data_IF_018792747304
#
_entry.id   IF_018792747304
#
_cell.length_a   1.000
_cell.length_b   1.000
_cell.length_c   1.000
_cell.angle_alpha   90.00
_cell.angle_beta   90.00
_cell.angle_gamma   90.00
#
_symmetry.space_group_name_H-M   'P 1'
#
loop_
_entity.id
_entity.type
_entity.pdbx_description
1 polymer ?
#
# COMPACT_ATOMS: atom_id res chain seq x y z
N UNK A 1 8.03 -31.91 0.63
CA UNK A 1 8.71 -30.65 0.11
C UNK A 1 8.23 -30.38 -1.08
N UNK A 2 6.48 -29.49 -1.19
CA UNK A 2 5.85 -29.23 -2.11
C UNK A 2 6.09 -26.80 -2.62
N UNK A 3 6.07 -27.23 -3.61
CA UNK A 3 5.64 -25.72 -4.41
C UNK A 3 5.65 -24.36 -3.46
N UNK A 4 6.50 -24.06 -3.40
CA UNK A 4 6.37 -22.32 -3.34
C UNK A 4 5.11 -22.19 -4.61
N UNK A 5 4.30 -21.52 -4.92
CA UNK A 5 3.54 -21.01 -5.38
C UNK A 5 4.13 -19.19 -5.23
N UNK A 6 4.95 -18.99 -6.18
CA UNK A 6 5.00 -17.94 -6.40
C UNK A 6 3.86 -17.79 -7.44
N UNK A 7 2.94 -16.45 -7.26
CA UNK A 7 2.02 -15.50 -8.53
C UNK A 7 3.07 -14.89 -8.95
N UNK A 8 3.27 -15.65 -9.70
CA UNK A 8 4.34 -14.97 -11.09
C UNK A 8 2.77 -13.62 -11.50
N UNK A 9 3.94 -12.63 -11.86
CA UNK A 9 3.46 -11.59 -12.74
C UNK A 9 2.51 -12.18 -14.24
N UNK A 10 1.60 -11.56 -14.61
CA UNK A 10 1.17 -12.13 -16.02
C UNK A 10 1.01 -10.78 -16.79
N UNK A 11 1.69 -10.62 -17.13
CA UNK A 11 1.46 -9.59 -18.60
C UNK A 11 0.22 -9.27 -19.46
N UNK A 12 -0.39 -10.18 -19.50
CA UNK A 12 -1.77 -10.24 -19.97
C UNK A 12 -2.91 -10.07 -19.45
N UNK A 13 -2.83 -9.70 -17.90
CA UNK A 13 -3.79 -9.69 -16.98
C UNK A 13 -3.82 -8.35 -16.18
N UNK A 14 -2.01 -8.17 -16.12
CA UNK A 14 -1.27 -7.33 -15.16
C UNK A 14 -0.46 -6.11 -15.83
N UNK A 15 -0.69 -4.98 -15.44
CA UNK A 15 0.28 -3.87 -15.76
C UNK A 15 1.52 -3.81 -14.02
N UNK A 16 2.88 -3.59 -14.47
CA UNK A 16 3.61 -3.17 -13.53
C UNK A 16 3.62 -1.38 -13.63
N UNK A 17 3.59 -0.29 -12.53
CA UNK A 17 3.00 0.93 -12.34
C UNK A 17 4.57 1.68 -11.65
N UNK A 18 5.65 2.25 -12.26
CA UNK A 18 6.51 2.87 -11.94
C UNK A 18 6.14 4.50 -11.29
N UNK A 19 6.19 4.47 -9.87
CA UNK A 19 6.14 5.91 -9.54
C UNK A 19 7.85 6.24 -8.99
N UNK A 20 8.72 5.86 -10.07
CA UNK A 20 10.14 6.58 -8.82
C UNK A 20 10.93 5.96 -8.41
N UNK A 21 10.20 5.81 -7.31
CA UNK A 21 10.84 5.64 -5.61
C UNK A 21 10.37 4.28 -5.67
N UNK A 22 9.27 3.84 -5.88
CA UNK A 22 8.75 2.50 -5.67
C UNK A 22 8.12 2.04 -7.06
N UNK A 23 7.82 0.53 -6.83
CA UNK A 23 6.99 -0.02 -8.21
C UNK A 23 5.70 -0.80 -7.76
N UNK A 24 4.18 -1.17 -8.42
CA UNK A 24 3.14 -1.88 -7.66
C UNK A 24 2.74 -2.58 -9.57
N UNK A 25 2.29 -3.76 -8.41
CA UNK A 25 1.52 -4.39 -9.73
C UNK A 25 0.24 -4.38 -9.51
N UNK A 26 -0.17 -3.89 -10.75
CA UNK A 26 -2.08 -3.86 -10.33
C UNK A 26 -2.75 -4.44 -11.51
N UNK A 27 -3.77 -4.89 -11.74
CA UNK A 27 -4.28 -5.40 -13.28
C UNK A 27 -4.29 -3.82 -14.17
N UNK A 28 -4.80 -4.46 -15.34
CA UNK A 28 -4.99 -3.31 -16.61
C UNK A 28 -5.52 -2.56 -16.76
N UNK A 29 -7.20 -2.50 -15.54
CA UNK A 29 -7.63 -1.22 -15.58
C UNK A 29 -7.67 -0.15 -14.68
N UNK A 30 -6.54 0.12 -13.88
CA UNK A 30 -5.75 0.86 -13.13
C UNK A 30 -4.92 1.63 -13.75
N UNK A 31 -5.42 2.98 -13.29
CA UNK A 31 -4.61 4.31 -13.47
C UNK A 31 -4.20 5.52 -12.48
N UNK A 32 -2.77 5.25 -12.82
CA UNK A 32 -1.89 6.45 -11.88
C UNK A 32 -3.07 7.91 -12.21
N UNK A 33 -2.35 8.69 -10.50
CA UNK A 33 -2.92 9.88 -10.64
C UNK A 33 -2.27 10.75 -9.91
N UNK A 34 -2.07 11.93 -10.18
CA UNK A 34 -1.35 12.74 -8.95
C UNK A 34 -1.95 14.19 -8.71
N UNK A 35 -2.33 14.09 -7.53
CA UNK A 35 -3.23 15.30 -6.55
C UNK A 35 -2.52 16.86 -6.70
N UNK A 36 -2.98 17.57 -7.40
CA UNK A 36 -2.01 19.03 -7.10
C UNK A 36 -2.02 19.63 -5.59
N UNK A 37 -1.47 20.47 -5.82
CA UNK A 37 -1.06 21.41 -4.35
C UNK A 37 -0.28 20.57 -3.13
N UNK A 38 0.68 19.74 -3.39
CA UNK A 38 0.90 19.22 -2.57
C UNK A 38 2.44 18.85 -2.36
N UNK A 39 2.91 19.51 -1.56
CA UNK A 39 4.15 19.37 -1.50
C UNK A 39 5.03 18.18 -1.23
N UNK A 40 4.67 17.06 -0.74
CA UNK A 40 5.48 15.88 -0.90
C UNK A 40 5.13 14.63 -2.28
N UNK A 41 5.64 14.24 -2.00
CA UNK A 41 5.50 12.86 -3.21
C UNK A 41 4.36 11.88 -2.60
N UNK A 42 3.29 12.10 -3.27
CA UNK A 42 2.20 11.55 -3.28
C UNK A 42 1.21 11.81 -4.44
N UNK A 43 0.48 10.11 -3.92
CA UNK A 43 -0.10 10.25 -5.55
C UNK A 43 -1.82 9.12 -5.33
N UNK A 44 -1.66 8.53 -6.45
CA UNK A 44 -2.67 7.26 -6.17
C UNK A 44 -2.85 6.82 -7.77
N UNK A 45 -3.98 5.53 -7.10
CA UNK A 45 -4.34 4.27 -8.38
C UNK A 45 -5.41 4.63 -8.30
N UNK A 46 -6.45 4.20 -9.32
CA UNK A 46 -7.44 3.84 -9.24
C UNK A 46 -8.39 3.37 -10.19
N UNK A 47 -9.10 2.46 -10.39
CA UNK A 47 -10.07 1.59 -11.41
C UNK A 47 -11.47 2.04 -11.78
N UNK A 48 -11.64 3.37 -10.67
CA UNK A 48 -13.19 4.17 -10.61
C UNK A 48 -13.84 2.73 -9.71
N UNK A 49 -13.35 2.11 -9.16
CA UNK A 49 -14.47 1.23 -8.02
C UNK A 49 -13.12 1.30 -6.49
N UNK A 50 -12.18 1.06 -6.40
CA UNK A 50 -11.28 1.23 -5.84
C UNK A 50 -10.54 2.58 -5.85
N UNK A 51 -10.16 3.66 -4.85
CA UNK A 51 -8.83 4.34 -5.17
C UNK A 51 -7.96 3.90 -3.66
N UNK A 52 -6.73 3.52 -4.30
CA UNK A 52 -5.87 3.64 -3.81
C UNK A 52 -4.73 4.62 -3.54
N UNK A 53 -4.21 5.50 -2.57
CA UNK A 53 -3.48 6.51 -2.59
C UNK A 53 -1.68 5.81 -2.02
N UNK A 54 -0.77 6.90 -1.83
CA UNK A 54 0.39 6.58 -1.64
C UNK A 54 0.73 8.18 -1.24
N UNK A 55 1.76 7.97 -0.25
CA UNK A 55 2.39 8.88 0.98
C UNK A 55 3.43 8.36 0.90
N UNK A 56 4.72 9.02 0.26
CA UNK A 56 6.21 8.49 0.12
C UNK A 56 6.88 9.81 1.11
N UNK A 57 7.78 9.18 1.95
CA UNK A 57 9.01 9.42 2.52
C UNK A 57 8.57 10.55 3.95
N UNK A 58 9.52 11.09 4.44
CA UNK A 58 9.72 11.16 6.17
C UNK A 58 8.18 11.95 6.60
N UNK A 59 7.12 12.19 5.82
CA UNK A 59 6.11 12.80 6.38
C UNK A 59 5.26 11.72 6.39
N UNK A 60 5.29 10.71 5.67
CA UNK A 60 4.12 9.79 5.70
C UNK A 60 3.72 9.02 7.00
N UNK A 61 4.66 9.00 7.32
CA UNK A 61 4.67 8.50 9.08
C UNK A 61 5.63 8.10 9.49
N UNK A 62 5.99 8.19 11.01
CA UNK A 62 6.70 8.46 11.73
C UNK A 62 7.80 7.39 11.72
N UNK A 63 7.60 5.89 12.10
CA UNK A 63 8.65 4.76 11.55
C UNK A 63 7.75 3.66 11.44
N UNK A 64 8.11 2.42 10.94
CA UNK A 64 6.99 1.59 11.01
C UNK A 64 6.70 0.93 12.91
N UNK A 65 8.09 1.08 13.54
CA UNK A 65 7.36 0.83 14.81
C UNK A 65 6.68 1.49 15.46
N UNK A 66 6.15 2.37 15.19
CA UNK A 66 5.39 3.04 15.97
C UNK A 66 3.62 2.83 15.31
N UNK A 67 3.90 2.04 14.34
CA UNK A 67 2.51 1.46 13.63
C UNK A 67 2.09 0.39 14.55
N UNK A 68 1.20 0.29 15.51
CA UNK A 68 0.55 -1.23 16.15
C UNK A 68 -0.88 -0.87 16.36
N UNK A 69 -1.09 -2.09 16.61
CA UNK A 69 -2.25 -2.63 16.79
C UNK A 69 -3.11 -1.67 18.58
N UNK A 70 -4.52 -0.90 17.89
CA UNK A 70 -4.99 -0.43 19.38
C UNK A 70 -6.60 -0.70 19.01
N UNK A 71 -7.47 0.00 19.59
CA UNK A 71 -9.19 -0.32 20.16
C UNK A 71 -9.70 0.16 18.71
N UNK A 72 -8.61 0.83 17.38
CA UNK A 72 -9.62 1.43 16.39
C UNK A 72 -9.31 0.22 15.46
N UNK A 73 -8.59 -0.90 15.92
CA UNK A 73 -8.14 -1.72 14.39
C UNK A 73 -8.89 -3.15 14.55
N UNK A 74 -9.23 -3.40 13.26
CA UNK A 74 -9.84 -4.38 12.81
C UNK A 74 -9.29 -5.71 12.80
N UNK A 75 -8.21 -5.36 11.73
CA UNK A 75 -6.96 -6.36 11.83
C UNK A 75 -5.52 -6.21 11.39
N UNK A 76 -4.36 -6.50 11.78
CA UNK A 76 -3.58 -6.59 11.67
C UNK A 76 -2.42 -7.16 11.65
N UNK A 77 -1.57 -6.98 10.81
CA UNK A 77 -0.14 -8.22 10.18
C UNK A 77 0.78 -7.48 9.90
N UNK A 78 1.76 -8.09 10.75
CA UNK A 78 3.22 -7.98 10.28
C UNK A 78 3.82 -8.83 9.10
N UNK A 79 4.33 -8.14 8.27
CA UNK A 79 5.04 -8.86 7.30
C UNK A 79 6.57 -8.76 6.46
N UNK A 80 6.79 -9.23 6.00
CA UNK A 80 8.22 -8.52 4.93
C UNK A 80 7.79 -8.85 3.35
N UNK A 81 8.29 -7.23 2.86
CA UNK A 81 7.51 -7.57 1.26
C UNK A 81 8.40 -7.05 0.50
N UNK A 82 9.01 -7.43 -0.33
CA UNK A 82 10.22 -6.43 -1.37
C UNK A 82 11.44 -6.56 -0.03
N UNK A 83 11.29 -7.35 0.46
CA UNK A 83 12.54 -7.64 1.66
C UNK A 83 12.68 -6.54 3.12
N UNK A 84 11.65 -5.48 3.18
CA UNK A 84 11.56 -4.82 3.99
C UNK A 84 10.20 -5.34 4.81
N UNK A 85 10.49 -4.68 5.84
CA UNK A 85 9.20 -4.71 7.21
C UNK A 85 8.14 -3.99 6.75
N UNK A 86 7.22 -4.54 6.97
CA UNK A 86 5.73 -3.99 6.65
C UNK A 86 4.83 -4.32 7.37
N UNK A 87 3.44 -3.58 7.31
CA UNK A 87 2.47 -3.83 8.30
C UNK A 87 1.31 -3.45 7.38
N UNK A 88 0.58 -4.56 7.12
CA UNK A 88 -1.28 -4.35 6.33
C UNK A 88 -2.08 -4.24 8.27
N UNK A 89 -2.35 -2.78 7.56
CA UNK A 89 -3.89 -2.23 9.30
C UNK A 89 -5.41 -2.17 8.42
N UNK A 90 -6.11 -2.96 8.98
CA UNK A 90 -7.35 -2.26 8.72
C UNK A 90 -7.79 -1.91 9.96
N UNK A 91 -8.32 -0.49 9.75
CA UNK A 91 -8.47 0.04 10.84
C UNK A 91 -9.94 0.70 10.61
N UNK A 92 -10.93 1.26 12.05
CA UNK A 92 -12.01 2.45 11.87
C UNK A 92 -11.82 2.90 12.79
N UNK A 93 -11.32 4.72 12.60
CA UNK A 93 -11.39 5.84 13.79
C UNK A 93 -12.68 5.90 13.95
N UNK A 94 -12.59 6.68 15.30
CA UNK A 94 -13.77 7.50 15.91
C UNK A 94 -14.26 8.50 15.09
N UNK A 95 -15.34 9.17 14.59
CA UNK A 95 -15.58 10.20 13.78
C UNK A 95 -15.16 9.38 12.48
N UNK A 96 -14.74 8.43 11.81
CA UNK A 96 -14.28 8.47 10.67
C UNK A 96 -15.85 7.45 10.16
N UNK A 97 -16.26 8.21 8.70
CA UNK A 97 -17.17 7.18 7.67
C UNK A 97 -17.08 5.88 7.29
N UNK A 98 -15.59 5.52 7.18
CA UNK A 98 -15.26 4.32 6.24
C UNK A 98 -13.77 4.15 6.98
N UNK A 99 -13.83 2.82 6.94
CA UNK A 99 -12.55 1.62 7.43
C UNK A 99 -11.51 1.92 6.47
N UNK A 100 -10.27 1.69 6.94
CA UNK A 100 -9.27 2.17 6.26
C UNK A 100 -8.10 1.58 6.12
N UNK A 101 -7.98 0.68 4.94
CA UNK A 101 -7.02 -0.29 4.75
C UNK A 101 -5.79 0.39 4.79
N UNK A 102 -4.99 0.05 5.05
CA UNK A 102 -3.41 0.87 5.07
C UNK A 102 -2.36 -0.31 4.82
N UNK A 103 -1.20 -0.55 3.94
CA UNK A 103 -0.12 -0.84 3.61
C UNK A 103 1.59 0.08 4.30
N UNK A 104 2.14 -0.25 5.21
CA UNK A 104 3.33 0.73 5.31
C UNK A 104 4.57 -0.50 5.18
N UNK A 105 5.64 0.48 4.84
CA UNK A 105 6.63 -0.25 4.32
C UNK A 105 7.96 1.05 4.22
N UNK A 106 9.05 0.38 5.23
CA UNK A 106 10.01 1.20 5.46
C UNK A 106 11.46 0.42 5.59
N UNK A 107 12.31 1.07 4.93
CA UNK A 107 13.41 0.55 4.40
C UNK A 107 14.53 0.94 5.56
N UNK A 108 14.22 0.99 6.81
CA UNK A 108 15.17 1.66 7.90
C UNK A 108 15.81 2.41 7.71
N UNK A 109 15.97 3.26 6.68
CA UNK A 109 17.09 3.80 6.55
C UNK A 109 16.96 5.80 6.79
N UNK A 110 15.70 5.88 7.39
CA UNK A 110 14.73 7.20 7.70
C UNK A 110 14.55 8.45 7.14
N UNK A 111 14.13 7.82 5.26
CA UNK A 111 13.77 8.81 4.23
C UNK A 111 13.17 8.14 3.61
N UNK A 112 13.17 6.15 3.31
CA UNK A 112 12.22 5.81 2.68
C UNK A 112 10.58 5.20 2.80
N UNK A 113 9.96 5.81 3.22
CA UNK A 113 8.76 5.35 4.18
C UNK A 113 7.74 5.35 3.38
N UNK A 114 7.04 4.10 2.56
CA UNK A 114 6.20 4.87 1.90
C UNK A 114 4.77 4.15 2.32
N UNK A 115 3.19 5.20 2.36
CA UNK A 115 1.93 3.79 2.76
C UNK A 115 0.92 4.31 2.22
N UNK A 116 0.51 3.24 1.64
CA UNK A 116 -0.03 2.85 0.44
C UNK A 116 -1.53 2.68 1.74
N UNK A 117 -2.67 3.65 1.14
CA UNK A 117 -3.85 2.87 1.79
C UNK A 117 -5.25 3.45 0.71
N UNK A 118 -6.28 2.32 1.09
CA UNK A 118 -7.59 2.64 0.52
C UNK A 118 -8.64 2.81 1.37
N UNK A 119 -9.92 3.42 1.38
CA UNK A 119 -10.81 3.94 2.51
C UNK A 119 -11.99 3.00 1.73
N UNK A 120 -12.53 2.48 2.67
CA UNK A 120 -13.38 1.30 2.57
C UNK A 120 -13.84 0.72 1.23
N UNK A 121 -12.39 -0.29 1.36
CA UNK A 121 -12.40 -1.17 -0.44
C UNK A 121 -13.33 -2.03 0.06
N UNK A 122 -13.70 -1.88 -1.74
CA UNK A 122 -15.03 -2.95 -2.32
C UNK A 122 -13.90 -4.30 -2.63
N UNK A 123 -12.62 -4.14 -3.13
CA UNK A 123 -12.68 -5.63 -2.95
C UNK A 123 -10.19 -5.58 -2.46
N UNK A 124 -10.96 -6.24 -1.00
CA UNK A 124 -10.00 -6.14 0.28
C UNK A 124 -8.87 -6.95 -0.58
N UNK A 125 -9.64 -8.18 -0.69
CA UNK A 125 -7.95 -9.28 -1.29
C UNK A 125 -7.14 -8.66 -2.54
N UNK A 126 -7.37 -8.04 -3.72
CA UNK A 126 -7.19 -7.23 -4.52
C UNK A 126 -6.14 -6.12 -4.12
N UNK A 127 -6.71 -5.71 -3.14
CA UNK A 127 -5.76 -4.15 -2.71
C UNK A 127 -4.90 -4.79 -1.68
N UNK A 128 -4.65 -6.11 -1.08
CA UNK A 128 -4.02 -6.56 -0.24
C UNK A 128 -2.97 -7.00 -1.46
N UNK A 129 -3.63 -8.12 -2.15
CA UNK A 129 -2.30 -7.95 -3.72
C UNK A 129 -1.63 -7.29 -3.98
N UNK A 130 -2.07 -6.10 -4.49
CA UNK A 130 -1.48 -4.73 -4.53
C UNK A 130 -0.24 -4.24 -3.64
N UNK A 131 -1.05 -4.32 -2.04
CA UNK A 131 0.00 -4.02 -1.50
C UNK A 131 1.71 -4.33 -0.81
N UNK A 132 1.00 -5.98 -1.29
CA UNK A 132 2.34 -7.13 -1.52
C UNK A 132 3.27 -6.87 -2.89
N UNK A 133 2.28 -6.69 -3.83
CA UNK A 133 3.24 -6.33 -5.20
C UNK A 133 4.49 -5.28 -4.81
N UNK A 134 4.38 -4.53 -3.18
CA UNK A 134 5.19 -3.01 -3.09
C UNK A 134 6.39 -3.84 -3.43
N UNK A 135 7.28 -2.99 -4.42
CA UNK A 135 8.67 -2.96 -4.37
C UNK A 135 9.57 -1.50 -4.47
N UNK A 136 10.37 -1.14 -3.23
CA UNK A 136 11.28 0.12 -3.16
C UNK A 136 12.15 0.25 -4.26
N UNK A 137 12.41 1.25 -4.78
CA UNK A 137 13.92 1.05 -5.96
C UNK A 137 14.75 1.67 -5.29
#
# INVERSE_FOLDING_TARGET
MSCDSDGGFDPNTEQRIDFEKFTLVTPLDWVRFYPQGTDGFFGGLTNNRDTLYFDYGVFSFSSIDDVSENDETISFQELIVGGYSSKIVLEKREGEISTRFSFYSDKKDGTNLNRLYCYAPKDQELIKGIFLSHRFK
#
